data_IF_181692607832
#
_entry.id   IF_181692607832
#
_cell.length_a   1.000
_cell.length_b   1.000
_cell.length_c   1.000
_cell.angle_alpha   90.00
_cell.angle_beta   90.00
_cell.angle_gamma   90.00
#
_symmetry.space_group_name_H-M   'P 1'
#
loop_
_entity.id
_entity.type
_entity.pdbx_description
1 polymer ?
#
# COMPACT_ATOMS: atom_id res chain seq x y z
N UNK A 1 24.90 -16.44 -9.04
CA UNK A 1 24.44 -17.12 -10.29
C UNK A 1 23.22 -15.85 -10.52
N UNK A 2 23.66 -15.69 -11.64
CA UNK A 2 22.24 -15.05 -11.79
C UNK A 2 21.34 -15.36 -13.10
N UNK A 3 20.76 -16.10 -12.81
CA UNK A 3 20.08 -17.27 -14.11
C UNK A 3 18.78 -16.27 -14.36
N UNK A 4 18.57 -15.40 -15.96
CA UNK A 4 18.03 -14.77 -16.65
C UNK A 4 16.49 -15.50 -16.53
N UNK A 5 15.84 -15.26 -15.57
CA UNK A 5 14.13 -15.40 -15.71
C UNK A 5 14.08 -15.75 -17.22
N UNK A 6 13.41 -16.65 -17.61
CA UNK A 6 12.44 -16.97 -19.18
C UNK A 6 11.58 -16.16 -19.64
N UNK A 7 11.40 -15.32 -20.62
CA UNK A 7 10.13 -14.49 -20.63
C UNK A 7 8.79 -14.95 -20.31
N UNK A 8 8.84 -16.66 -20.14
CA UNK A 8 7.23 -17.03 -19.79
C UNK A 8 7.55 -17.33 -18.09
N UNK A 9 8.35 -17.45 -17.10
CA UNK A 9 8.83 -17.06 -15.89
C UNK A 9 8.50 -15.51 -15.16
N UNK A 10 9.06 -14.40 -16.43
CA UNK A 10 8.41 -13.07 -15.96
C UNK A 10 7.24 -12.98 -16.11
N UNK A 11 6.43 -13.66 -16.80
CA UNK A 11 5.10 -13.58 -16.90
C UNK A 11 4.21 -13.77 -16.19
N UNK A 12 4.84 -15.05 -15.58
CA UNK A 12 4.34 -15.71 -13.73
C UNK A 12 4.52 -15.10 -12.93
N UNK A 13 5.73 -14.59 -12.73
CA UNK A 13 6.14 -13.43 -11.82
C UNK A 13 5.22 -12.64 -11.86
N UNK A 14 4.92 -11.67 -12.84
CA UNK A 14 3.91 -10.47 -12.67
C UNK A 14 2.71 -10.95 -12.45
N UNK A 15 2.21 -11.86 -12.99
CA UNK A 15 0.44 -12.36 -13.13
C UNK A 15 0.55 -12.62 -11.19
N UNK A 16 1.54 -13.44 -10.73
CA UNK A 16 1.58 -13.59 -9.30
C UNK A 16 1.29 -12.49 -8.59
N UNK A 17 1.85 -11.25 -8.84
CA UNK A 17 2.20 -10.11 -8.35
C UNK A 17 0.99 -9.23 -8.38
N UNK A 18 0.15 -9.52 -9.63
CA UNK A 18 -1.22 -9.22 -10.04
C UNK A 18 -2.20 -9.30 -9.27
N UNK A 19 -2.16 -11.13 -8.91
CA UNK A 19 -2.79 -11.74 -8.39
C UNK A 19 -2.98 -11.57 -6.39
N UNK A 20 -2.30 -11.32 -6.22
CA UNK A 20 -1.93 -10.09 -4.58
C UNK A 20 -1.12 -10.96 -4.03
N UNK A 21 -0.15 -11.45 -4.69
CA UNK A 21 1.50 -12.16 -3.60
C UNK A 21 1.96 -11.25 -3.59
N UNK A 22 2.97 -11.43 -2.17
CA UNK A 22 3.63 -10.08 -1.49
C UNK A 22 4.85 -10.43 -2.70
N UNK A 23 5.90 -9.87 -2.63
CA UNK A 23 7.21 -9.48 -3.42
C UNK A 23 8.27 -10.72 -2.77
N UNK A 24 7.73 -10.88 -1.58
CA UNK A 24 8.87 -12.31 -0.46
C UNK A 24 8.16 -13.91 -0.39
N UNK A 25 6.76 -13.43 -0.87
CA UNK A 25 6.31 -14.75 -1.57
C UNK A 25 6.72 -15.29 -2.89
N UNK A 26 6.30 -14.29 -3.78
CA UNK A 26 6.80 -14.67 -5.31
C UNK A 26 8.48 -14.81 -5.28
N UNK A 27 9.25 -14.40 -4.68
CA UNK A 27 10.71 -14.88 -4.58
C UNK A 27 11.20 -15.74 -3.95
N UNK A 28 10.74 -16.35 -3.25
CA UNK A 28 10.31 -17.55 -2.56
C UNK A 28 9.81 -18.61 -3.39
N UNK A 29 8.87 -18.79 -4.05
CA UNK A 29 7.91 -19.62 -5.31
C UNK A 29 9.35 -20.03 -6.52
N UNK A 30 9.82 -18.58 -6.82
CA UNK A 30 10.62 -19.10 -7.77
C UNK A 30 12.04 -19.13 -7.19
N UNK A 31 12.72 -19.18 -6.13
CA UNK A 31 13.85 -19.35 -5.93
C UNK A 31 14.90 -18.23 -6.36
N UNK A 32 14.08 -16.75 -6.29
CA UNK A 32 14.74 -15.90 -7.13
C UNK A 32 14.96 -14.76 -6.29
N UNK A 33 16.16 -13.71 -5.99
CA UNK A 33 16.32 -12.34 -5.04
C UNK A 33 15.35 -11.74 -5.19
N UNK A 34 14.74 -11.39 -4.11
CA UNK A 34 13.42 -10.22 -3.85
C UNK A 34 14.04 -8.97 -4.92
N UNK A 35 15.56 -8.78 -5.20
CA UNK A 35 15.57 -7.39 -6.06
C UNK A 35 15.71 -8.06 -7.52
N UNK A 36 15.54 -9.17 -7.68
CA UNK A 36 15.42 -10.22 -9.20
C UNK A 36 13.88 -9.91 -9.02
N UNK A 37 12.80 -10.29 -8.22
CA UNK A 37 11.66 -10.00 -8.53
C UNK A 37 10.97 -8.52 -8.74
N UNK A 38 11.78 -7.66 -7.43
CA UNK A 38 11.44 -6.21 -7.72
C UNK A 38 11.82 -5.70 -9.14
N UNK A 39 12.62 -6.22 -9.52
CA UNK A 39 13.79 -5.39 -11.21
C UNK A 39 12.33 -6.15 -12.41
N UNK A 40 11.89 -7.61 -12.23
CA UNK A 40 11.07 -7.92 -13.25
C UNK A 40 9.93 -6.83 -13.12
N UNK A 41 9.27 -6.83 -11.72
CA UNK A 41 7.97 -6.36 -11.23
C UNK A 41 8.03 -4.50 -12.36
N UNK A 42 9.25 -3.70 -11.63
CA UNK A 42 9.28 -2.37 -12.63
C UNK A 42 9.50 -2.39 -14.02
N UNK A 43 9.85 -3.35 -14.54
CA UNK A 43 10.54 -3.52 -16.14
C UNK A 43 8.94 -3.65 -16.49
N UNK A 44 8.06 -4.87 -15.91
CA UNK A 44 7.04 -4.92 -16.44
C UNK A 44 6.11 -4.15 -16.78
N UNK A 45 6.24 -2.79 -15.80
CA UNK A 45 5.35 -1.75 -15.90
C UNK A 45 4.32 -2.15 -16.50
N UNK A 46 3.32 -2.32 -15.28
CA UNK A 46 2.10 -2.65 -15.07
C UNK A 46 0.96 -1.68 -15.98
N UNK A 47 0.82 -2.16 -17.09
CA UNK A 47 -0.21 -1.41 -18.08
C UNK A 47 -1.52 -2.71 -17.97
N UNK A 48 -2.06 -2.64 -17.42
CA UNK A 48 -3.40 -2.89 -17.66
C UNK A 48 -4.14 -3.64 -18.70
N UNK A 49 -3.52 -4.82 -19.35
CA UNK A 49 -4.21 -5.01 -20.67
C UNK A 49 -3.46 -5.97 -21.42
N UNK A 50 -1.67 -6.01 -20.84
CA UNK A 50 -0.97 -6.89 -22.33
C UNK A 50 -1.52 -8.52 -21.60
N UNK A 51 -1.64 -8.57 -20.10
CA UNK A 51 -1.68 -9.68 -19.69
C UNK A 51 -3.00 -10.65 -19.54
N UNK A 52 -2.52 -11.94 -19.89
CA UNK A 52 -3.46 -13.13 -19.96
C UNK A 52 -4.44 -13.00 -18.55
N UNK A 53 -5.50 -12.41 -18.61
CA UNK A 53 -6.43 -12.79 -17.63
C UNK A 53 -6.37 -13.90 -16.66
N UNK A 54 -6.54 -15.00 -17.47
CA UNK A 54 -6.89 -15.95 -17.19
C UNK A 54 -5.61 -16.91 -16.33
N UNK A 55 -4.32 -15.72 -16.64
CA UNK A 55 -3.16 -16.51 -15.52
C UNK A 55 -3.36 -15.54 -14.35
N UNK A 56 -3.56 -14.80 -14.00
CA UNK A 56 -3.90 -13.75 -12.74
C UNK A 56 -5.39 -14.16 -12.03
N UNK A 57 -6.06 -15.20 -12.58
CA UNK A 57 -7.28 -15.48 -11.96
C UNK A 57 -7.36 -16.83 -11.57
N UNK A 58 -6.22 -17.19 -12.50
CA UNK A 58 -5.96 -19.00 -11.73
C UNK A 58 -5.06 -18.53 -10.45
N UNK A 59 -4.38 -17.62 -10.50
CA UNK A 59 -3.18 -17.18 -9.06
C UNK A 59 -4.47 -16.75 -7.77
N UNK A 60 -5.51 -16.16 -8.71
CA UNK A 60 -5.83 -15.63 -7.63
C UNK A 60 -6.95 -16.94 -6.98
N UNK A 61 -7.99 -17.78 -7.77
CA UNK A 61 -8.01 -18.58 -7.26
C UNK A 61 -7.59 -19.26 -6.19
N UNK A 62 -6.38 -19.99 -6.95
CA UNK A 62 -5.31 -20.85 -5.76
C UNK A 62 -5.14 -19.83 -4.74
N UNK A 63 -5.24 -18.46 -4.21
CA UNK A 63 -5.05 -18.09 -2.88
C UNK A 63 -6.93 -17.78 -2.14
N UNK A 64 -7.70 -18.14 -2.78
CA UNK A 64 -8.53 -18.17 -2.74
C UNK A 64 -9.15 -19.45 -1.71
N UNK A 65 -9.17 -20.37 -2.62
CA UNK A 65 -8.34 -21.58 -2.04
C UNK A 65 -8.08 -22.17 -0.98
N UNK A 66 -6.36 -21.79 -1.19
CA UNK A 66 -5.77 -21.45 0.20
C UNK A 66 -6.20 -21.49 1.52
N UNK A 67 -7.00 -20.26 1.30
CA UNK A 67 -7.91 -19.60 2.46
C UNK A 67 -8.84 -20.91 2.98
N UNK A 68 -9.40 -22.03 2.12
CA UNK A 68 -10.34 -22.70 2.50
C UNK A 68 -10.03 -23.65 3.86
N UNK A 69 -8.14 -23.71 3.64
CA UNK A 69 -7.27 -24.56 4.17
C UNK A 69 -7.64 -23.89 6.02
N UNK A 70 -8.36 -25.12 6.90
CA UNK A 70 -8.47 -24.50 8.15
C UNK A 70 -7.12 -24.32 8.58
N UNK A 71 -6.05 -25.08 8.45
CA UNK A 71 -4.79 -25.00 9.62
C UNK A 71 -4.22 -23.09 8.31
N UNK A 72 -4.21 -23.26 7.31
CA UNK A 72 -4.00 -22.00 6.67
C UNK A 72 -4.89 -20.76 7.32
N UNK A 73 -6.22 -20.69 7.73
CA UNK A 73 -7.08 -19.68 8.18
C UNK A 73 -6.57 -19.39 9.78
N UNK A 74 -6.42 -20.88 10.45
CA UNK A 74 -5.67 -20.47 11.73
C UNK A 74 -4.44 -19.73 11.76
N UNK A 75 -3.00 -20.27 11.22
CA UNK A 75 -2.07 -19.73 11.17
C UNK A 75 -2.68 -18.65 10.86
N UNK A 76 -3.14 -17.88 9.46
CA UNK A 76 -3.39 -16.33 9.42
C UNK A 76 -4.09 -15.35 10.57
N UNK A 77 -4.74 -16.27 11.39
CA UNK A 77 -5.56 -15.94 12.15
C UNK A 77 -4.43 -15.38 13.63
N UNK A 78 -3.81 -16.39 14.07
CA UNK A 78 -3.00 -16.02 14.99
C UNK A 78 -1.78 -14.96 14.19
N UNK A 79 -1.60 -14.52 13.73
CA UNK A 79 -0.63 -13.44 12.62
C UNK A 79 -1.55 -12.34 12.75
N UNK A 80 -2.34 -12.57 12.68
CA UNK A 80 -3.20 -11.21 12.44
C UNK A 80 -3.70 -10.72 14.28
N UNK A 81 -3.48 -11.85 15.21
CA UNK A 81 -3.77 -11.67 16.62
C UNK A 81 -2.20 -10.75 17.21
N UNK A 82 -1.48 -11.47 16.32
CA UNK A 82 -0.15 -11.28 17.17
C UNK A 82 0.49 -9.61 16.52
N UNK A 83 -0.12 -8.90 15.44
CA UNK A 83 -0.12 -8.02 14.99
C UNK A 83 -0.76 -6.52 15.90
N UNK A 84 -1.67 -7.61 16.13
CA UNK A 84 -3.07 -6.89 17.00
C UNK A 84 -2.32 -6.49 18.44
N UNK A 85 -2.13 -7.30 19.03
CA UNK A 85 -1.43 -7.02 20.21
C UNK A 85 0.30 -6.52 20.69
N UNK A 86 1.19 -6.65 19.23
CA UNK A 86 2.37 -5.78 19.21
C UNK A 86 1.55 -4.42 18.89
N UNK A 87 0.72 -3.97 18.10
CA UNK A 87 0.05 -2.63 18.20
C UNK A 87 -0.17 -1.81 19.24
N UNK A 88 -0.79 -2.87 19.66
CA UNK A 88 -1.25 -2.16 21.27
C UNK A 88 -0.36 -1.89 22.15
N UNK A 89 0.64 -2.98 22.44
CA UNK A 89 1.65 -2.95 23.23
C UNK A 89 2.52 -1.84 22.62
N UNK A 90 2.67 -1.55 21.60
CA UNK A 90 3.50 -0.57 20.85
C UNK A 90 2.70 1.19 21.47
N UNK A 91 1.56 1.13 20.91
CA UNK A 91 0.94 2.31 21.23
C UNK A 91 0.96 2.60 23.24
N UNK A 92 0.82 1.59 24.01
CA UNK A 92 0.49 1.69 25.12
C UNK A 92 2.21 2.61 25.89
N UNK A 93 3.36 1.65 25.48
CA UNK A 93 4.71 2.27 25.52
C UNK A 93 4.73 3.97 25.01
N UNK A 94 4.32 3.95 24.03
CA UNK A 94 4.26 5.49 23.13
C UNK A 94 3.35 6.28 24.22
N UNK A 95 2.33 5.88 24.80
CA UNK A 95 1.56 6.64 25.62
C UNK A 95 2.32 7.06 26.90
N UNK A 96 3.22 5.76 27.26
CA UNK A 96 4.09 6.23 28.40
C UNK A 96 5.15 7.31 28.18
N UNK A 97 5.73 6.90 27.11
CA UNK A 97 6.99 8.42 26.68
C UNK A 97 6.52 9.40 26.51
N UNK A 98 4.84 9.27 26.43
CA UNK A 98 4.37 11.00 25.82
C UNK A 98 4.07 11.61 27.81
N UNK A 99 3.36 10.75 28.28
CA UNK A 99 3.37 10.83 29.36
C UNK A 99 4.81 11.87 30.39
N UNK A 100 5.74 11.03 29.95
CA UNK A 100 6.94 11.35 30.84
C UNK A 100 7.30 12.41 29.71
N UNK A 101 7.72 13.25 28.75
CA UNK A 101 7.64 14.38 28.06
C UNK A 101 7.22 15.68 28.88
N UNK A 102 8.22 16.58 29.63
CA UNK A 102 7.54 17.78 30.21
C UNK A 102 6.74 18.44 29.39
N UNK A 103 5.87 19.29 29.68
CA UNK A 103 5.00 19.77 28.64
C UNK A 103 5.60 20.94 28.93
N UNK A 104 6.91 21.74 29.35
CA UNK A 104 6.95 23.44 29.24
C UNK A 104 8.48 23.45 29.43
N UNK A 105 9.88 22.92 28.24
CA UNK A 105 10.97 23.32 28.33
C UNK A 105 11.36 24.29 28.94
N UNK A 106 12.40 24.12 29.70
CA UNK A 106 13.33 25.05 30.67
C UNK A 106 14.48 26.04 29.68
N UNK A 107 14.84 24.94 28.48
CA UNK A 107 15.57 25.57 27.43
C UNK A 107 15.12 25.37 26.09
N UNK A 108 16.13 25.79 25.54
CA UNK A 108 16.01 25.80 23.86
C UNK A 108 16.49 24.45 23.39
N UNK A 109 17.70 23.82 24.20
CA UNK A 109 17.86 22.23 23.68
C UNK A 109 17.12 21.05 24.20
N UNK A 110 16.35 21.23 25.63
CA UNK A 110 15.21 20.36 25.82
C UNK A 110 13.88 20.72 24.83
N UNK A 111 13.86 21.83 24.45
CA UNK A 111 12.84 21.94 23.49
C UNK A 111 13.01 20.91 22.44
N UNK A 112 14.45 21.21 21.66
CA UNK A 112 13.92 20.31 20.68
C UNK A 112 14.09 19.20 20.49
N UNK A 113 14.59 18.59 21.91
CA UNK A 113 15.00 16.86 22.31
C UNK A 113 12.98 16.53 22.64
N UNK A 114 12.27 17.23 23.08
CA UNK A 114 10.91 16.99 22.91
C UNK A 114 10.28 17.07 21.33
N UNK A 115 10.31 17.80 21.13
CA UNK A 115 10.28 17.98 19.51
C UNK A 115 10.47 17.01 18.42
N UNK A 116 11.69 16.53 19.15
CA UNK A 116 12.12 15.02 18.05
C UNK A 116 11.42 14.04 18.93
N UNK A 117 11.37 13.30 20.03
CA UNK A 117 10.30 12.43 21.00
C UNK A 117 9.14 12.80 20.41
N UNK A 118 8.55 13.96 20.46
CA UNK A 118 7.01 13.80 20.02
C UNK A 118 6.88 13.52 18.26
N UNK A 119 7.74 14.08 17.61
CA UNK A 119 7.87 13.61 16.14
C UNK A 119 7.95 12.02 16.22
N UNK A 120 8.97 11.77 16.49
CA UNK A 120 9.28 9.81 16.61
C UNK A 120 7.91 9.03 17.06
N UNK A 121 7.28 9.50 18.13
CA UNK A 121 6.17 9.48 18.57
C UNK A 121 4.83 9.30 17.61
N UNK A 122 4.95 10.12 17.01
CA UNK A 122 3.84 10.12 15.61
C UNK A 122 3.93 9.35 14.34
N UNK A 123 5.37 9.40 14.34
CA UNK A 123 5.92 8.72 13.23
C UNK A 123 5.55 7.12 13.72
N UNK A 124 6.13 6.75 14.90
CA UNK A 124 5.72 5.36 15.05
C UNK A 124 4.02 4.77 15.19
N UNK A 125 3.26 5.68 15.54
CA UNK A 125 1.66 6.00 15.06
C UNK A 125 1.16 5.80 14.34
N UNK A 126 2.17 6.79 13.56
CA UNK A 126 1.16 6.25 12.23
C UNK A 126 1.90 5.17 11.15
N UNK A 127 3.00 4.34 11.49
CA UNK A 127 3.90 3.72 11.14
C UNK A 127 2.67 2.43 11.31
N UNK A 128 2.65 2.10 12.66
CA UNK A 128 1.61 1.26 13.29
C UNK A 128 0.11 1.00 12.73
N UNK A 129 -0.18 2.15 12.06
CA UNK A 129 -1.59 2.25 11.71
C UNK A 129 -1.61 1.56 10.39
N UNK A 130 -0.43 2.25 9.60
CA UNK A 130 -0.25 1.94 8.01
C UNK A 130 0.04 0.32 7.85
N UNK A 131 0.77 -0.27 9.20
CA UNK A 131 1.05 -2.04 9.01
C UNK A 131 -0.33 -2.43 9.38
N UNK A 132 -1.31 -1.76 10.64
CA UNK A 132 -2.15 -3.11 10.56
C UNK A 132 -3.59 -2.44 9.72
N UNK A 133 -3.56 -1.31 8.58
CA UNK A 133 -4.67 -1.16 7.64
C UNK A 133 -3.71 -2.16 5.99
N UNK A 134 -2.76 -2.30 6.46
CA UNK A 134 -2.44 -3.25 5.89
C UNK A 134 -2.58 -4.80 6.11
N UNK A 135 -2.42 -4.74 7.05
CA UNK A 135 -2.55 -6.60 7.49
C UNK A 135 -4.14 -6.93 7.48
N UNK A 136 -5.07 -6.02 7.43
CA UNK A 136 -6.48 -6.02 7.45
C UNK A 136 -7.08 -6.01 6.52
N UNK A 137 -6.73 -4.96 5.04
CA UNK A 137 -7.31 -4.90 4.08
C UNK A 137 -7.20 -6.36 3.28
N UNK A 138 -6.70 -7.30 3.64
CA UNK A 138 -7.26 -9.07 2.73
C UNK A 138 -8.63 -8.87 2.76
N UNK A 139 -8.34 -8.64 1.10
CA UNK A 139 -9.92 -8.72 0.81
C UNK A 139 -10.70 -7.76 0.75
N UNK A 140 -10.37 -6.46 1.08
CA UNK A 140 -10.67 -4.73 0.56
C UNK A 140 -10.42 -4.87 -1.31
N UNK A 141 -10.87 -5.29 -2.41
CA UNK A 141 -10.89 -4.58 -3.53
C UNK A 141 -9.78 -3.01 -3.41
N UNK A 142 -8.88 -2.99 -3.99
CA UNK A 142 -8.03 -1.50 -4.27
C UNK A 142 -9.06 -0.27 -4.11
N UNK A 143 -9.13 0.32 -3.22
CA UNK A 143 -10.71 1.55 -3.71
C UNK A 143 -10.07 2.21 -5.08
N UNK A 144 -10.86 1.98 -6.06
CA UNK A 144 -10.30 2.21 -7.78
C UNK A 144 -10.52 3.87 -7.03
N UNK A 145 -9.14 4.60 -6.91
CA UNK A 145 -9.56 5.70 -7.32
C UNK A 145 -10.26 6.27 -8.46
N UNK A 146 -11.87 6.13 -8.46
CA UNK A 146 -12.71 7.07 -9.44
C UNK A 146 -12.09 8.34 -9.96
N UNK A 147 -11.65 7.98 -10.91
CA UNK A 147 -10.31 9.02 -11.61
C UNK A 147 -11.01 10.13 -11.33
N UNK A 148 -10.03 10.98 -10.26
CA UNK A 148 -9.73 12.51 -9.99
C UNK A 148 -10.32 13.16 -11.87
N UNK A 149 -11.64 14.09 -12.11
CA UNK A 149 -11.65 14.63 -13.06
C UNK A 149 -9.91 15.23 -13.52
N UNK A 150 -9.85 14.61 -14.74
CA UNK A 150 -8.71 15.07 -15.42
C UNK A 150 -9.33 17.02 -15.82
N UNK A 151 -8.34 17.81 -15.22
CA UNK A 151 -8.34 19.73 -15.01
C UNK A 151 -7.82 19.59 -16.95
N UNK A 152 -9.27 19.46 -17.78
CA UNK A 152 -9.00 19.90 -18.83
C UNK A 152 -8.87 21.89 -19.35
N UNK A 153 -7.33 22.22 -19.12
CA UNK A 153 -7.64 23.59 -19.83
C UNK A 153 -7.37 23.50 -21.22
N UNK A 154 -8.34 24.61 -21.93
CA UNK A 154 -8.53 24.98 -22.97
C UNK A 154 -8.57 26.48 -23.42
N UNK A 155 -8.56 26.85 -24.54
CA UNK A 155 -8.77 28.10 -24.75
C UNK A 155 -10.09 28.31 -25.27
N UNK A 156 -11.15 29.06 -24.76
CA UNK A 156 -12.39 29.20 -25.16
C UNK A 156 -12.41 29.90 -26.23
N UNK A 157 -13.22 29.62 -26.76
CA UNK A 157 -13.64 30.17 -28.35
C UNK A 157 -14.50 31.41 -28.11
N UNK A 158 -14.15 32.73 -28.76
CA UNK A 158 -14.83 33.56 -28.39
C UNK A 158 -16.88 33.70 -28.70
N UNK A 159 -17.66 32.82 -28.94
CA UNK A 159 -19.11 31.88 -28.94
C UNK A 159 -19.41 31.61 -27.78
N UNK A 160 -18.30 30.77 -26.51
CA UNK A 160 -18.30 30.52 -25.48
C UNK A 160 -18.30 30.93 -24.47
N UNK A 161 -17.25 32.06 -24.53
CA UNK A 161 -17.38 33.36 -24.07
C UNK A 161 -18.44 34.31 -23.57
N UNK A 162 -19.36 34.35 -24.58
CA UNK A 162 -20.48 35.12 -24.71
C UNK A 162 -21.44 34.43 -23.53
N UNK A 163 -21.63 32.95 -24.16
CA UNK A 163 -22.49 32.09 -23.41
C UNK A 163 -22.68 32.12 -22.06
N UNK A 164 -20.90 32.28 -21.82
CA UNK A 164 -20.60 32.19 -19.92
C UNK A 164 -21.00 33.57 -19.68
N UNK A 165 -20.81 34.61 -20.11
CA UNK A 165 -21.31 35.97 -19.40
C UNK A 165 -22.67 36.13 -19.78
N UNK A 166 -23.37 35.54 -20.23
CA UNK A 166 -24.85 35.25 -20.35
C UNK A 166 -25.84 34.82 -19.54
N UNK A 167 -24.88 33.72 -19.23
CA UNK A 167 -25.23 33.07 -17.97
C UNK A 167 -25.45 33.56 -16.69
N UNK A 168 -24.28 34.52 -16.79
CA UNK A 168 -23.44 35.20 -15.27
C UNK A 168 -24.76 36.33 -15.02
N UNK A 169 -25.61 37.05 -15.90
CA UNK A 169 -26.18 38.14 -15.63
C UNK A 169 -27.62 37.13 -15.55
N UNK A 170 -27.47 36.55 -15.78
CA UNK A 170 -29.12 35.37 -15.34
C UNK A 170 -29.32 35.35 -13.90
N UNK A 171 -28.03 35.17 -12.91
CA UNK A 171 -28.61 34.89 -11.36
C UNK A 171 -28.13 36.39 -10.77
#
# INVERSE_FOLDING_TARGET
>A
MGSRATPDTQAEIVAMIAAGYTLAAVSKHFDLSYHTVRSIQKRAGIKAGSMKQELIDKYQNALKVSLSSNAIREQASSLLMDDLALASKLRDKLHCLLDELPDKPTDTKQAVQIARALTGIASSLKLSNDTLRASFKFGDKPDVNEDLPELIVREMLEVEVLEVRTAKLGS
#
